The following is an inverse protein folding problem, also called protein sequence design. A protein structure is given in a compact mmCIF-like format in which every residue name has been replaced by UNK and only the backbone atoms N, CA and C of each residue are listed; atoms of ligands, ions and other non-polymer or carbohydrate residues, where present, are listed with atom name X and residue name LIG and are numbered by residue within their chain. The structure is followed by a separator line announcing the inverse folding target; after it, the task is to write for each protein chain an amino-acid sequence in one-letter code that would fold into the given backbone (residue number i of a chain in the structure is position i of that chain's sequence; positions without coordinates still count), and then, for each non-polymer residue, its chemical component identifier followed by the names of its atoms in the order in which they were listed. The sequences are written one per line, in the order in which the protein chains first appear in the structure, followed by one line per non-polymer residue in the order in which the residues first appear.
data_IF_063186189214
#
_entry.id   IF_063186189214
#
_cell.length_a   1.000
_cell.length_b   1.000
_cell.length_c   1.000
_cell.angle_alpha   90.00
_cell.angle_beta   90.00
_cell.angle_gamma   90.00
#
_symmetry.space_group_name_H-M   'P 1'
#
loop_
_entity.id
_entity.type
_entity.pdbx_description
1 polymer ?
#
# COMPACT_ATOMS: atom_id res chain seq x y z
N UNK A 1 20.86 -5.82 0.11
CA UNK A 1 20.25 -5.27 -1.22
C UNK A 1 18.76 -6.08 -0.72
N UNK A 2 18.45 -6.86 -0.29
CA UNK A 2 17.27 -7.49 0.05
C UNK A 2 16.22 -6.48 0.75
N UNK A 3 16.33 -5.67 1.59
CA UNK A 3 15.80 -4.72 2.17
C UNK A 3 15.55 -3.80 1.46
N UNK A 4 16.27 -2.82 0.04
CA UNK A 4 15.81 -2.32 -0.58
C UNK A 4 15.20 -2.49 -2.03
N UNK A 5 15.11 -3.83 -2.34
CA UNK A 5 14.21 -4.09 -2.66
C UNK A 5 12.79 -4.74 -2.22
N UNK A 6 12.28 -5.14 -1.16
CA UNK A 6 11.18 -5.19 -0.50
C UNK A 6 10.57 -3.78 -0.44
N UNK A 7 11.12 -2.67 0.44
CA UNK A 7 11.15 -1.29 0.94
C UNK A 7 10.18 -0.67 -1.14
N UNK A 8 10.97 -1.19 -1.95
CA UNK A 8 10.67 -0.96 -3.77
C UNK A 8 9.33 -1.49 -3.70
N UNK A 9 9.22 -2.49 -3.51
CA UNK A 9 7.60 -3.42 -3.39
C UNK A 9 6.85 -3.00 -2.74
N UNK A 10 6.66 -2.44 -1.48
CA UNK A 10 6.02 -1.55 -0.48
C UNK A 10 5.90 -0.47 -0.93
N UNK A 11 6.56 0.24 -1.86
CA UNK A 11 6.27 2.02 -1.95
C UNK A 11 7.01 2.36 -1.52
N UNK A 12 7.68 2.17 -0.27
CA UNK A 12 8.05 3.35 0.62
C UNK A 12 9.30 3.89 0.56
N UNK A 13 10.31 3.24 -0.89
CA UNK A 13 11.44 3.57 -1.23
C UNK A 13 11.79 4.88 -1.22
N UNK A 14 12.58 5.58 -0.83
CA UNK A 14 12.71 7.04 -0.92
C UNK A 14 13.45 7.21 -3.00
N UNK A 15 13.52 8.22 -3.19
CA UNK A 15 13.90 8.68 -4.33
C UNK A 15 15.35 8.20 -4.74
N UNK A 16 16.47 8.40 -3.77
CA UNK A 16 18.04 8.09 -3.73
C UNK A 16 18.23 6.87 -4.34
N UNK A 17 17.28 5.87 -3.09
CA UNK A 17 17.33 4.38 -3.28
C UNK A 17 16.95 3.36 -4.87
N UNK A 18 15.76 4.92 -5.49
CA UNK A 18 15.34 4.01 -6.98
C UNK A 18 16.28 3.89 -7.80
N UNK A 19 17.27 5.22 -7.85
CA UNK A 19 18.19 5.02 -8.85
C UNK A 19 19.34 3.55 -8.43
N UNK A 20 19.57 3.88 -7.56
CA UNK A 20 20.33 2.62 -6.97
C UNK A 20 20.20 0.86 -7.48
N UNK A 21 18.60 1.05 -7.26
CA UNK A 21 18.18 -0.26 -7.51
C UNK A 21 18.45 -0.20 -9.08
N UNK A 22 17.94 0.78 -9.56
CA UNK A 22 17.92 0.41 -11.33
C UNK A 22 19.31 0.29 -11.62
N UNK A 23 20.36 1.12 -11.15
CA UNK A 23 21.39 0.32 -11.84
C UNK A 23 21.60 -1.07 -11.47
N UNK A 24 21.47 -2.12 -10.11
CA UNK A 24 21.59 -2.53 -9.99
C UNK A 24 20.71 -4.14 -10.92
N UNK A 25 19.17 -3.56 -11.02
CA UNK A 25 18.49 -4.45 -12.55
C UNK A 25 19.20 -4.47 -13.65
N UNK A 26 20.15 -3.47 -14.17
CA UNK A 26 20.54 -3.71 -15.53
C UNK A 26 21.76 -4.33 -15.44
N UNK A 27 22.01 -4.71 -14.39
CA UNK A 27 23.68 -5.59 -14.27
C UNK A 27 22.69 -7.27 -13.81
N UNK A 28 21.79 -7.28 -12.61
CA UNK A 28 21.76 -8.61 -11.91
C UNK A 28 20.63 -9.38 -13.23
N UNK A 29 20.96 -10.18 -13.42
CA UNK A 29 19.94 -11.13 -14.24
C UNK A 29 18.71 -11.57 -13.08
N UNK A 30 19.21 -11.98 -11.91
CA UNK A 30 18.35 -12.70 -10.89
C UNK A 30 17.59 -12.03 -10.27
N UNK A 31 17.74 -10.69 -9.95
CA UNK A 31 17.12 -9.30 -9.18
C UNK A 31 16.10 -9.11 -10.34
N UNK A 32 16.24 -9.22 -11.36
CA UNK A 32 15.39 -9.15 -13.00
C UNK A 32 14.11 -10.37 -12.29
N UNK A 33 14.32 -11.24 -12.41
CA UNK A 33 13.93 -12.70 -12.29
C UNK A 33 12.69 -12.23 -11.13
N UNK A 34 13.64 -12.34 -9.91
CA UNK A 34 13.09 -12.54 -8.58
C UNK A 34 11.91 -11.09 -8.76
N UNK A 35 12.05 -9.93 -9.21
CA UNK A 35 11.07 -8.88 -9.53
C UNK A 35 9.77 -9.22 -10.31
N UNK A 36 10.36 -9.80 -11.26
CA UNK A 36 8.90 -10.81 -12.09
C UNK A 36 8.10 -11.30 -11.21
N UNK A 37 8.67 -12.30 -10.60
CA UNK A 37 7.99 -13.22 -9.79
C UNK A 37 7.29 -12.64 -8.76
N UNK A 38 7.22 -11.59 -8.34
CA UNK A 38 6.50 -10.42 -7.29
C UNK A 38 5.39 -9.55 -7.87
N UNK A 39 5.88 -9.69 -9.14
CA UNK A 39 4.64 -8.74 -10.29
C UNK A 39 3.43 -10.14 -10.29
N UNK A 40 4.33 -11.22 -10.65
CA UNK A 40 2.87 -12.15 -11.12
C UNK A 40 2.07 -12.39 -9.62
N UNK A 41 2.32 -12.61 -8.15
CA UNK A 41 1.68 -12.58 -7.29
C UNK A 41 0.85 -11.17 -7.19
N UNK A 42 1.36 -9.78 -7.47
CA UNK A 42 0.30 -9.01 -7.54
C UNK A 42 -0.80 -8.75 -8.68
N UNK A 43 -0.16 -9.79 -9.59
CA UNK A 43 -1.42 -9.57 -10.59
C UNK A 43 -2.48 -10.73 -10.14
N UNK A 44 -2.54 -12.14 -9.57
CA UNK A 44 -3.05 -13.05 -8.92
C UNK A 44 -3.80 -12.54 -8.06
N UNK A 45 -3.32 -11.34 -7.53
CA UNK A 45 -3.87 -10.61 -6.36
C UNK A 45 -4.72 -9.49 -6.26
N UNK A 46 -4.66 -8.69 -7.07
CA UNK A 46 -5.33 -8.41 -8.30
C UNK A 46 -6.94 -8.92 -9.08
N UNK A 47 -6.60 -10.38 -9.15
CA UNK A 47 -7.78 -10.73 -9.42
C UNK A 47 -8.83 -11.41 -8.58
N UNK A 48 -8.40 -11.38 -7.48
CA UNK A 48 -8.86 -12.21 -6.07
C UNK A 48 -10.49 -11.04 -6.41
N UNK A 49 -11.69 -11.76 -6.49
CA UNK A 49 -12.75 -10.99 -6.45
C UNK A 49 -12.50 -9.93 -5.55
N UNK A 50 -12.87 -8.44 -5.98
CA UNK A 50 -13.23 -7.68 -4.61
C UNK A 50 -14.94 -8.30 -4.10
N UNK A 51 -14.65 -8.12 -3.15
CA UNK A 51 -15.67 -8.57 -1.90
C UNK A 51 -16.82 -7.21 -1.74
N UNK A 52 -17.94 -7.67 -2.87
CA UNK A 52 -18.87 -6.61 -2.98
C UNK A 52 -19.24 -5.93 -1.58
N UNK A 53 -18.83 -4.33 -1.51
CA UNK A 53 -19.57 -4.19 -0.23
C UNK A 53 -20.49 -4.17 0.45
N UNK A 54 -21.23 -4.56 1.46
CA UNK A 54 -21.90 -5.37 2.17
C UNK A 54 -23.24 -3.75 1.52
N UNK A 55 -24.04 -3.86 1.18
CA UNK A 55 -25.28 -2.76 0.94
C UNK A 55 -25.28 -2.02 2.45
N UNK A 56 -25.47 -0.71 2.38
CA UNK A 56 -25.27 0.29 3.51
C UNK A 56 -23.64 0.67 4.22
N UNK A 57 -22.90 -0.47 3.35
CA UNK A 57 -21.23 0.10 3.92
C UNK A 57 -20.74 1.48 4.17
N UNK A 58 -21.10 2.47 2.70
CA UNK A 58 -21.07 3.68 2.62
C UNK A 58 -21.56 4.46 3.84
N UNK A 59 -22.65 4.50 4.24
CA UNK A 59 -23.56 4.83 5.46
C UNK A 59 -23.64 4.48 6.28
N UNK A 60 -23.27 3.19 6.48
CA UNK A 60 -21.80 3.05 7.99
C UNK A 60 -21.14 3.54 8.62
N UNK A 61 -19.89 3.95 7.15
CA UNK A 61 -18.56 4.18 7.42
C UNK A 61 -19.15 6.07 7.45
N UNK A 62 -19.70 6.70 6.91
CA UNK A 62 -20.31 7.65 7.06
C UNK A 62 -20.37 8.62 8.10
N UNK A 63 -21.43 7.53 9.11
CA UNK A 63 -21.84 7.51 10.40
C UNK A 63 -20.68 7.67 11.36
N UNK A 64 -19.95 6.34 10.66
CA UNK A 64 -18.33 6.51 11.88
C UNK A 64 -17.59 7.48 11.87
N UNK A 65 -17.55 8.09 10.83
CA UNK A 65 -16.59 9.18 10.66
C UNK A 65 -17.23 10.53 11.01
N UNK A 66 -18.26 10.83 10.45
CA UNK A 66 -19.27 12.11 11.39
C UNK A 66 -19.60 11.68 13.29
N UNK A 67 -19.56 10.45 13.78
CA UNK A 67 -19.70 10.35 15.07
C UNK A 67 -18.21 10.26 15.76
N UNK A 68 -17.10 10.22 15.46
CA UNK A 68 -15.67 10.40 15.40
C UNK A 68 -15.60 11.45 15.40
N UNK A 69 -15.63 12.61 14.46
CA UNK A 69 -15.46 13.93 14.50
C UNK A 69 -16.32 14.63 15.89
N UNK A 70 -17.51 14.73 16.02
CA UNK A 70 -18.30 14.90 16.65
C UNK A 70 -17.91 14.76 18.29
N UNK A 71 -16.86 13.22 17.96
CA UNK A 71 -16.08 12.77 19.62
C UNK A 71 -15.05 13.52 19.60
N UNK A 72 -14.24 13.89 18.45
CA UNK A 72 -12.89 14.81 19.18
C UNK A 72 -13.33 16.43 18.90
N UNK A 73 -14.57 17.01 18.84
CA UNK A 73 -14.80 18.66 18.56
C UNK A 73 -14.92 18.26 20.36
N UNK A 74 -15.93 17.64 20.87
CA UNK A 74 -15.89 17.53 22.22
C UNK A 74 -14.85 17.49 23.38
N UNK A 75 -14.03 16.84 22.55
CA UNK A 75 -12.24 16.75 23.58
C UNK A 75 -11.71 18.11 23.36
N UNK A 76 -12.03 18.85 22.36
CA UNK A 76 -11.52 20.14 21.88
C UNK A 76 -12.09 21.30 23.32
N UNK A 77 -13.46 21.04 23.18
CA UNK A 77 -14.03 22.32 23.38
C UNK A 77 -13.87 21.98 25.18
N UNK A 78 -13.35 21.10 25.59
CA UNK A 78 -12.91 20.93 26.94
C UNK A 78 -11.51 21.26 28.03
N UNK A 79 -10.76 21.82 26.73
CA UNK A 79 -9.41 22.46 27.69
C UNK A 79 -9.79 24.07 27.33
#
# INVERSE_FOLDING_TARGET
MNDVLSDYIDGELASPGRLLLWGHLMMCRRCRAYLKQFASIVDMAGTLPEDALPPGAEEALRGALEAWRAGDQRRDDSV
#
